data_IF_030422478585
#
_entry.id   IF_030422478585
#
_cell.length_a   1.000
_cell.length_b   1.000
_cell.length_c   1.000
_cell.angle_alpha   90.00
_cell.angle_beta   90.00
_cell.angle_gamma   90.00
#
_symmetry.space_group_name_H-M   'P 1'
#
loop_
_entity.id
_entity.type
_entity.pdbx_description
1 polymer ?
#
# COMPACT_ATOMS: atom_id res chain seq x y z
N UNK A 1 17.16 -14.38 -18.07
CA UNK A 1 15.99 -15.65 -18.32
C UNK A 1 17.05 -16.57 -19.16
N UNK A 2 17.83 -16.64 -20.00
CA UNK A 2 18.29 -17.66 -21.00
C UNK A 2 19.30 -18.48 -20.15
N UNK A 3 20.36 -17.64 -19.17
CA UNK A 3 21.14 -18.15 -18.16
C UNK A 3 20.69 -19.32 -17.06
N UNK A 4 19.09 -19.02 -16.57
CA UNK A 4 18.42 -19.78 -15.36
C UNK A 4 17.80 -20.34 -15.90
N UNK A 5 17.19 -20.34 -17.07
CA UNK A 5 16.18 -22.02 -17.85
C UNK A 5 17.03 -23.11 -18.27
N UNK A 6 18.45 -22.68 -18.73
CA UNK A 6 19.12 -23.55 -19.69
C UNK A 6 18.48 -23.34 -21.40
N UNK A 7 19.37 -24.74 -21.85
CA UNK A 7 18.71 -25.23 -22.85
C UNK A 7 17.39 -26.10 -22.83
N UNK A 8 16.79 -26.10 -21.98
CA UNK A 8 15.45 -27.03 -21.64
C UNK A 8 14.35 -26.26 -21.72
N UNK A 9 14.29 -25.10 -21.72
CA UNK A 9 12.98 -24.22 -21.78
C UNK A 9 13.08 -22.98 -22.85
N UNK A 10 12.01 -22.95 -23.94
CA UNK A 10 12.11 -21.79 -24.84
C UNK A 10 11.25 -20.83 -23.60
N UNK A 11 12.07 -19.04 -24.00
CA UNK A 11 11.59 -18.17 -23.20
C UNK A 11 11.31 -17.30 -23.81
N UNK A 12 10.12 -16.41 -24.12
CA UNK A 12 9.74 -15.25 -24.87
C UNK A 12 9.48 -13.75 -23.70
N UNK A 13 10.41 -12.49 -23.52
CA UNK A 13 9.75 -11.66 -23.11
C UNK A 13 8.99 -10.57 -23.86
N UNK A 14 7.58 -10.27 -23.94
CA UNK A 14 7.15 -9.38 -24.44
C UNK A 14 6.59 -8.11 -23.19
N UNK A 15 7.31 -7.21 -23.82
CA UNK A 15 7.37 -5.84 -23.01
C UNK A 15 5.84 -5.17 -23.48
N UNK A 16 4.77 -5.06 -22.94
CA UNK A 16 3.53 -4.11 -22.82
C UNK A 16 3.95 -2.58 -21.77
N UNK A 17 2.99 -1.77 -22.66
CA UNK A 17 3.55 -0.48 -22.04
C UNK A 17 2.77 -0.49 -20.45
N UNK A 18 2.62 -0.43 -19.12
CA UNK A 18 1.84 0.41 -17.88
C UNK A 18 1.07 1.74 -18.94
N UNK A 19 -0.55 1.46 -18.14
CA UNK A 19 -0.79 2.86 -18.28
C UNK A 19 -0.72 3.75 -17.73
N UNK A 20 -0.37 3.21 -16.20
CA UNK A 20 0.56 4.48 -15.02
C UNK A 20 1.83 4.14 -14.87
N UNK A 21 2.95 5.20 -14.69
CA UNK A 21 3.53 4.64 -13.92
C UNK A 21 4.09 4.22 -12.48
N UNK A 22 5.07 3.73 -11.81
CA UNK A 22 5.10 3.94 -10.29
C UNK A 22 5.26 5.34 -9.86
N UNK A 23 5.11 5.11 -8.59
CA UNK A 23 5.14 6.16 -8.22
C UNK A 23 5.81 6.11 -6.39
N UNK A 24 6.39 7.01 -5.84
CA UNK A 24 7.21 6.88 -4.61
C UNK A 24 6.67 8.54 -3.80
N UNK A 25 5.78 8.09 -2.92
CA UNK A 25 5.09 9.31 -1.87
C UNK A 25 6.90 9.97 -1.07
N UNK A 26 7.45 10.63 -1.19
CA UNK A 26 8.24 11.58 0.08
C UNK A 26 7.66 11.85 0.96
N UNK A 27 8.52 11.28 2.21
CA UNK A 27 8.07 11.41 3.76
C UNK A 27 7.39 12.99 3.81
N UNK A 28 6.54 13.57 4.66
CA UNK A 28 6.08 15.13 4.58
C UNK A 28 5.10 15.17 5.77
N UNK A 29 4.49 16.25 5.98
CA UNK A 29 3.28 16.93 6.23
C UNK A 29 2.16 15.71 6.61
N UNK A 30 2.00 15.18 5.38
CA UNK A 30 0.62 14.40 5.25
C UNK A 30 0.90 12.79 6.00
N UNK A 31 2.51 12.39 5.51
CA UNK A 31 2.78 11.61 6.11
C UNK A 31 3.12 11.51 7.05
N UNK A 32 3.43 12.53 8.16
CA UNK A 32 3.29 12.45 9.35
C UNK A 32 2.13 12.50 10.05
N UNK A 33 0.89 13.34 9.34
CA UNK A 33 -0.46 13.49 10.17
C UNK A 33 -0.95 11.60 10.21
N UNK A 34 -0.53 11.34 8.93
CA UNK A 34 -1.10 9.72 9.26
C UNK A 34 -0.55 8.67 9.81
N UNK A 35 0.71 8.54 10.64
CA UNK A 35 1.57 8.16 10.82
C UNK A 35 1.39 8.37 12.45
N UNK A 36 0.84 9.37 12.95
CA UNK A 36 0.45 9.87 14.11
C UNK A 36 -1.19 9.36 14.49
N UNK A 37 -2.19 9.03 13.27
CA UNK A 37 -2.89 8.96 13.70
C UNK A 37 -2.98 7.43 13.68
N UNK A 38 -1.81 6.54 13.03
CA UNK A 38 -2.16 5.37 13.00
C UNK A 38 -1.46 4.68 14.46
N UNK A 39 -0.29 5.28 15.07
CA UNK A 39 0.15 5.32 16.42
C UNK A 39 -0.94 5.41 17.29
N UNK A 40 -1.58 6.60 17.57
CA UNK A 40 -2.86 6.65 18.60
C UNK A 40 -3.43 5.91 18.87
N UNK A 41 -4.17 5.14 17.50
CA UNK A 41 -5.28 3.78 17.42
C UNK A 41 -4.73 2.78 17.68
N UNK A 42 -3.61 2.95 17.26
CA UNK A 42 -2.70 1.01 17.33
C UNK A 42 -1.56 0.72 18.45
N UNK A 43 -1.34 1.91 19.11
CA UNK A 43 -0.15 2.13 19.56
C UNK A 43 1.44 1.32 19.77
N UNK A 44 1.38 1.53 17.77
CA UNK A 44 2.52 0.94 17.04
C UNK A 44 2.85 1.59 15.86
N UNK A 45 3.92 2.19 15.97
CA UNK A 45 4.37 3.36 15.05
C UNK A 45 5.01 2.50 13.40
N UNK A 46 3.85 2.96 12.67
CA UNK A 46 4.20 2.65 11.01
C UNK A 46 5.61 3.01 10.44
N UNK A 47 5.86 1.67 9.93
CA UNK A 47 6.94 1.62 8.90
C UNK A 47 6.44 2.21 7.20
N UNK A 48 7.38 3.16 7.18
CA UNK A 48 7.20 3.72 5.66
C UNK A 48 7.72 3.00 4.83
N UNK A 49 7.22 1.92 3.73
CA UNK A 49 7.86 1.08 2.95
C UNK A 49 7.25 1.17 1.05
N UNK A 50 8.18 0.33 0.82
CA UNK A 50 7.69 0.71 -0.90
C UNK A 50 7.12 -0.94 -1.28
N UNK A 51 7.14 -1.81 -0.20
CA UNK A 51 6.99 -3.14 0.01
C UNK A 51 5.72 -3.61 -0.11
N UNK A 52 4.79 -2.76 -0.57
CA UNK A 52 3.04 -3.22 -0.99
C UNK A 52 2.80 -3.24 -2.50
N UNK A 53 1.58 -4.55 -2.71
CA UNK A 53 1.36 -3.85 -4.05
C UNK A 53 0.90 -2.77 -5.14
N UNK A 54 0.69 -2.88 -6.08
CA UNK A 54 0.28 -1.95 -6.56
C UNK A 54 -1.64 -1.40 -6.85
N UNK A 55 -1.57 -0.30 -6.50
CA UNK A 55 -2.89 0.00 -6.27
C UNK A 55 -3.26 1.26 -7.70
N UNK A 56 -4.54 2.09 -7.56
CA UNK A 56 -5.03 3.10 -8.40
C UNK A 56 -4.36 4.43 -7.91
N UNK A 57 -3.63 4.23 -6.73
CA UNK A 57 -2.86 5.42 -5.97
C UNK A 57 -1.48 5.94 -6.71
N UNK A 58 -1.33 5.42 -7.85
CA UNK A 58 -0.24 5.60 -8.96
C UNK A 58 -1.10 6.50 -9.66
N UNK A 59 -2.29 6.90 -10.12
CA UNK A 59 -3.45 7.28 -10.75
C UNK A 59 -3.07 9.32 -10.32
N UNK A 60 -3.79 8.69 -8.71
CA UNK A 60 -4.04 9.55 -8.28
C UNK A 60 -2.64 10.53 -7.16
N UNK A 61 -1.89 10.13 -7.68
CA UNK A 61 0.03 10.36 -7.48
C UNK A 61 0.14 12.07 -8.25
N UNK A 62 -0.63 11.34 -9.73
CA UNK A 62 -0.60 12.85 -10.73
C UNK A 62 -0.77 14.28 -9.60
N UNK A 63 -1.59 14.21 -8.75
CA UNK A 63 -2.75 15.69 -8.45
C UNK A 63 -2.58 16.02 -6.97
N UNK A 64 -2.13 14.56 -5.83
CA UNK A 64 -1.94 14.98 -4.30
C UNK A 64 -1.04 14.06 -4.09
N UNK A 65 -0.37 14.56 -3.12
CA UNK A 65 0.26 13.36 -2.09
C UNK A 65 -0.33 12.29 -2.12
N UNK A 66 0.00 10.85 -1.97
CA UNK A 66 -1.21 9.70 -1.66
C UNK A 66 0.15 8.88 -0.71
N UNK A 67 -0.64 8.33 0.10
CA UNK A 67 -0.30 7.00 0.82
C UNK A 67 -1.28 5.68 1.06
N UNK A 68 -0.48 4.44 1.12
CA UNK A 68 -1.48 3.74 0.97
C UNK A 68 -1.49 2.84 2.77
N UNK A 69 -2.59 2.28 3.09
CA UNK A 69 -2.52 2.49 4.39
C UNK A 69 -3.83 1.19 4.65
N UNK A 70 -4.22 0.06 5.06
CA UNK A 70 -4.44 -1.30 4.79
C UNK A 70 -4.73 -1.99 5.64
N UNK A 71 -5.33 -2.91 5.79
CA UNK A 71 -5.52 -4.00 6.32
C UNK A 71 -3.94 -5.44 6.45
N UNK A 72 -4.30 -5.88 7.36
CA UNK A 72 -2.67 -6.60 7.14
C UNK A 72 -3.28 -8.01 6.51
N UNK A 73 -2.75 -8.25 4.90
CA UNK A 73 -2.88 -9.07 4.27
C UNK A 73 -2.60 -10.75 4.65
N UNK A 74 -2.62 -11.49 5.57
CA UNK A 74 -1.93 -12.25 6.08
C UNK A 74 -2.38 -13.81 5.16
N UNK A 75 -3.93 -13.21 4.88
CA UNK A 75 -4.57 -14.37 4.04
C UNK A 75 -5.09 -13.72 2.61
N UNK A 76 -3.88 -13.11 2.03
CA UNK A 76 -4.64 -11.90 0.85
C UNK A 76 -3.77 -13.05 -0.15
N UNK A 77 -5.23 -13.49 -1.36
CA UNK A 77 -5.07 -13.92 -2.43
C UNK A 77 -5.00 -15.66 -2.51
N UNK A 78 -5.67 -15.88 -0.87
CA UNK A 78 -5.36 -17.27 -0.66
C UNK A 78 -7.10 -17.91 -0.43
N UNK A 79 -7.33 -19.05 -1.03
CA UNK A 79 -8.47 -19.82 0.02
C UNK A 79 -9.17 -19.22 0.97
N UNK A 80 -10.43 -18.95 1.51
CA UNK A 80 -10.88 -18.71 2.19
C UNK A 80 -9.50 -16.77 3.03
N UNK A 81 -10.00 -16.20 1.99
CA UNK A 81 -9.20 -15.02 2.41
C UNK A 81 -10.21 -14.20 3.27
N UNK A 82 -9.42 -13.73 4.74
CA UNK A 82 -10.28 -13.06 5.31
C UNK A 82 -9.68 -11.74 6.20
N UNK A 83 -10.20 -11.35 7.57
CA UNK A 83 -9.91 -10.35 7.95
C UNK A 83 -10.23 -10.37 9.21
N UNK A 84 -9.98 -10.44 10.48
CA UNK A 84 -10.00 -10.03 11.85
C UNK A 84 -11.64 -8.78 12.12
N UNK A 85 -12.84 -8.62 12.31
CA UNK A 85 -13.22 -7.43 12.82
C UNK A 85 -12.91 -6.38 13.24
N UNK A 86 -12.04 -7.09 14.15
CA UNK A 86 -11.25 -5.99 15.27
C UNK A 86 -10.65 -4.77 14.69
N UNK A 87 -9.59 -5.12 13.34
CA UNK A 87 -9.00 -4.27 12.47
C UNK A 87 -9.59 -3.54 11.57
N UNK A 88 -10.81 -4.23 11.08
CA UNK A 88 -11.89 -3.18 10.28
C UNK A 88 -12.31 -2.26 11.23
N UNK A 89 -12.38 -2.36 12.50
CA UNK A 89 -12.93 -1.80 13.50
C UNK A 89 -11.31 -0.19 13.89
N UNK A 90 -10.20 -1.16 13.99
CA UNK A 90 -9.42 -0.30 14.07
C UNK A 90 -8.90 1.05 12.93
N UNK A 91 -9.15 0.10 11.74
CA UNK A 91 -8.99 1.12 10.59
C UNK A 91 -9.70 2.25 10.29
N UNK A 92 -10.79 1.56 10.51
CA UNK A 92 -12.21 3.03 10.48
C UNK A 92 -11.60 4.20 11.51
N UNK A 93 -11.30 3.78 12.65
CA UNK A 93 -10.67 5.03 14.09
C UNK A 93 -9.71 5.29 12.83
N UNK A 94 -8.10 4.75 12.67
CA UNK A 94 -7.44 5.23 11.70
C UNK A 94 -7.90 6.38 10.98
N UNK A 95 -8.39 6.09 9.55
CA UNK A 95 -9.12 7.09 8.94
C UNK A 95 -9.92 7.97 9.51
N UNK A 96 -10.44 7.93 10.50
CA UNK A 96 -11.68 8.97 10.90
C UNK A 96 -10.47 9.66 11.96
N UNK A 97 -9.07 9.43 12.67
CA UNK A 97 -8.34 10.30 12.83
C UNK A 97 -7.51 10.89 11.84
N UNK A 98 -7.30 10.33 10.76
CA UNK A 98 -6.52 11.10 10.04
C UNK A 98 -7.29 12.33 9.13
N UNK A 99 -9.00 11.88 9.06
CA UNK A 99 -9.65 12.85 8.56
C UNK A 99 -10.03 14.26 9.61
N UNK A 100 -9.89 14.01 10.91
CA UNK A 100 -10.31 14.81 11.66
C UNK A 100 -9.43 16.11 11.74
N UNK A 101 -7.90 15.59 11.79
CA UNK A 101 -6.19 15.91 11.59
C UNK A 101 -5.59 16.83 10.31
N UNK A 102 -6.68 16.81 9.06
CA UNK A 102 -6.74 17.41 8.08
C UNK A 102 -7.49 17.99 7.93
N UNK A 103 -8.84 18.10 8.40
CA UNK A 103 -9.39 19.19 8.42
C UNK A 103 -10.05 20.34 9.99
N UNK A 104 -8.88 20.23 10.57
CA UNK A 104 -8.77 20.83 11.55
C UNK A 104 -8.01 22.01 11.56
#
# INVERSE_FOLDING_TARGET
>A
LAKACGNRIRARIVWEYSNSNVFVTKPGAFTDLAVSAIEEVTGRKPELSTSGGTSDARFISNYCPVIEFGLVGQTMHQVDERTPVSDLEKLTKVYRGILDRYFS
#
